data_IF_655328735372
#
_entry.id   IF_655328735372
#
_cell.length_a   1.000
_cell.length_b   1.000
_cell.length_c   1.000
_cell.angle_alpha   90.00
_cell.angle_beta   90.00
_cell.angle_gamma   90.00
#
_symmetry.space_group_name_H-M   'P 1'
#
loop_
_entity.id
_entity.type
_entity.pdbx_description
1 polymer ?
#
# COMPACT_ATOMS: atom_id res chain seq x y z
N UNK A 1 -19.87 -20.90 0.62
CA UNK A 1 -19.03 -20.44 0.67
C UNK A 1 -17.97 -20.63 1.90
N UNK A 2 -16.80 -21.16 2.08
CA UNK A 2 -16.33 -20.97 3.20
C UNK A 2 -15.70 -19.51 3.33
N UNK A 3 -15.21 -19.46 4.59
CA UNK A 3 -14.88 -18.21 4.95
C UNK A 3 -13.22 -18.20 4.64
N UNK A 4 -12.55 -17.79 4.49
CA UNK A 4 -10.95 -17.45 3.78
C UNK A 4 -10.25 -18.13 5.48
N UNK A 5 -10.38 -17.04 6.70
CA UNK A 5 -10.21 -17.94 8.03
C UNK A 5 -10.25 -19.47 8.14
N UNK A 6 -11.51 -20.41 7.39
CA UNK A 6 -11.95 -21.24 7.68
C UNK A 6 -10.61 -22.38 8.09
N UNK A 7 -10.57 -23.45 8.39
CA UNK A 7 -9.18 -23.96 8.44
C UNK A 7 -9.31 -25.38 7.35
N UNK A 8 -10.40 -25.78 7.02
CA UNK A 8 -10.00 -26.61 5.52
C UNK A 8 -9.75 -25.42 4.21
N UNK A 9 -10.38 -23.98 4.28
CA UNK A 9 -9.69 -23.43 3.11
C UNK A 9 -8.63 -22.75 3.26
N UNK A 10 -8.14 -22.67 4.70
CA UNK A 10 -6.51 -21.93 4.64
C UNK A 10 -5.70 -23.12 4.34
N UNK A 11 -6.03 -24.72 4.79
CA UNK A 11 -5.19 -24.92 4.07
C UNK A 11 -4.90 -25.30 2.98
N UNK A 12 -5.93 -25.49 2.35
CA UNK A 12 -6.05 -25.54 0.61
C UNK A 12 -4.88 -24.15 0.08
N UNK A 13 -5.48 -23.27 0.81
CA UNK A 13 -4.50 -22.59 0.60
C UNK A 13 -3.05 -22.15 0.70
N UNK A 14 -2.23 -22.93 1.91
CA UNK A 14 -0.97 -22.44 2.75
C UNK A 14 -0.17 -22.79 1.62
N UNK A 15 -0.01 -23.54 0.59
CA UNK A 15 1.35 -23.62 -0.32
C UNK A 15 1.26 -22.51 -1.59
N UNK A 16 0.33 -21.94 -2.05
CA UNK A 16 0.21 -20.52 -2.33
C UNK A 16 0.61 -19.17 -1.49
N UNK A 17 0.10 -19.39 0.08
CA UNK A 17 0.72 -18.46 1.09
C UNK A 17 2.22 -18.45 0.82
N UNK A 18 2.88 -19.49 1.27
CA UNK A 18 4.22 -19.93 1.22
C UNK A 18 4.85 -19.25 -0.14
N UNK A 19 4.11 -19.78 -1.12
CA UNK A 19 4.85 -18.96 -2.23
C UNK A 19 5.02 -17.90 -2.38
N UNK A 20 3.96 -17.09 -2.25
CA UNK A 20 3.62 -15.76 -2.23
C UNK A 20 4.92 -14.72 -1.19
N UNK A 21 4.98 -15.63 -0.03
CA UNK A 21 5.75 -15.52 0.96
C UNK A 21 7.28 -15.26 0.18
N UNK A 22 7.70 -16.12 -0.65
CA UNK A 22 8.62 -16.59 -0.92
C UNK A 22 9.27 -15.35 -2.36
N UNK A 23 8.06 -15.41 -3.17
CA UNK A 23 8.54 -14.64 -3.85
C UNK A 23 8.69 -13.22 -3.57
N UNK A 24 8.10 -12.47 -2.10
CA UNK A 24 8.04 -11.15 -2.09
C UNK A 24 9.49 -11.12 -1.75
N UNK A 25 9.76 -12.03 -0.50
CA UNK A 25 11.19 -12.03 -0.24
C UNK A 25 12.14 -12.07 -1.00
N UNK A 26 12.33 -12.61 -2.08
CA UNK A 26 12.97 -12.91 -3.33
C UNK A 26 13.08 -11.48 -3.94
N UNK A 27 11.73 -10.96 -4.26
CA UNK A 27 11.72 -9.54 -5.12
C UNK A 27 12.53 -8.59 -4.27
N UNK A 28 12.05 -8.54 -2.82
CA UNK A 28 12.82 -7.04 -2.11
C UNK A 28 14.80 -7.79 -1.65
N UNK A 29 14.92 -8.48 -1.70
CA UNK A 29 16.43 -9.22 -1.71
C UNK A 29 17.18 -8.81 -3.23
N UNK A 30 16.10 -8.63 -4.13
CA UNK A 30 16.78 -8.35 -5.40
C UNK A 30 17.31 -6.87 -5.98
N UNK A 31 15.95 -5.91 -5.49
CA UNK A 31 15.95 -4.88 -5.45
C UNK A 31 17.20 -4.37 -4.34
N UNK A 32 17.36 -4.56 -3.03
CA UNK A 32 18.14 -4.26 -2.38
C UNK A 32 19.83 -4.79 -2.96
N UNK A 33 19.45 -5.82 -3.33
CA UNK A 33 21.36 -6.05 -4.05
C UNK A 33 21.44 -4.94 -4.86
N UNK A 34 20.69 -4.15 -5.50
CA UNK A 34 20.35 -3.51 -6.31
C UNK A 34 20.70 -2.20 -6.29
N UNK A 35 20.61 -1.66 -5.07
CA UNK A 35 21.14 -0.40 -4.66
C UNK A 35 19.37 0.73 -4.53
N UNK A 36 18.55 -0.51 -4.69
CA UNK A 36 17.24 0.04 -4.08
C UNK A 36 16.82 0.29 -2.53
N UNK A 37 15.67 1.31 -2.19
CA UNK A 37 15.40 1.20 -1.38
C UNK A 37 14.14 1.33 -1.23
N UNK A 38 13.59 0.05 -0.36
CA UNK A 38 12.53 0.01 -0.48
C UNK A 38 11.16 1.32 0.55
N UNK A 39 10.60 2.04 0.09
CA UNK A 39 9.88 3.10 1.61
C UNK A 39 8.29 2.52 1.14
N UNK A 40 7.89 3.03 2.26
CA UNK A 40 6.25 3.17 2.43
C UNK A 40 5.81 4.66 2.08
N UNK A 41 4.88 4.75 1.63
CA UNK A 41 4.23 6.21 1.05
C UNK A 41 2.85 6.24 2.27
N UNK A 42 2.25 6.86 2.74
CA UNK A 42 1.00 7.11 3.26
C UNK A 42 -0.30 6.50 1.74
N UNK A 43 -0.74 5.81 2.72
CA UNK A 43 -2.13 5.66 1.77
C UNK A 43 -3.14 6.06 1.86
N UNK A 44 -3.10 7.44 2.94
CA UNK A 44 -4.39 8.49 3.21
C UNK A 44 -4.21 9.29 2.95
N UNK A 45 -4.50 10.39 2.06
CA UNK A 45 -3.94 11.64 1.49
C UNK A 45 -4.60 12.55 1.39
N UNK A 46 -4.67 14.23 1.38
CA UNK A 46 -4.96 15.15 1.44
C UNK A 46 -5.43 15.42 -0.25
N UNK A 47 -4.97 15.07 -1.06
CA UNK A 47 -4.82 15.15 -2.66
C UNK A 47 -4.94 13.89 -3.21
N UNK A 48 -5.64 13.03 -3.77
CA UNK A 48 -5.55 11.91 -4.10
C UNK A 48 -4.36 11.26 -5.80
N UNK A 49 -4.97 12.73 -6.58
CA UNK A 49 -4.19 12.79 -7.51
C UNK A 49 -5.15 12.88 -8.26
N UNK A 50 -5.02 13.70 -10.02
CA UNK A 50 -6.11 13.58 -11.16
C UNK A 50 -5.70 12.64 -12.12
N UNK A 51 -6.63 11.94 -12.13
CA UNK A 51 -6.81 10.95 -13.32
C UNK A 51 -7.96 11.01 -13.59
N UNK A 52 -8.32 11.13 -14.95
CA UNK A 52 -9.37 11.30 -15.43
C UNK A 52 -10.32 10.11 -15.32
N UNK A 53 -9.96 8.77 -15.58
CA UNK A 53 -11.01 7.56 -15.21
C UNK A 53 -10.93 7.03 -14.04
N UNK A 54 -10.37 7.66 -13.05
CA UNK A 54 -10.30 6.90 -11.83
C UNK A 54 -10.60 7.27 -10.69
N UNK A 55 -11.26 7.29 -9.66
CA UNK A 55 -12.01 8.23 -8.59
C UNK A 55 -11.67 7.51 -7.00
N UNK A 56 -10.86 7.77 -6.61
CA UNK A 56 -10.18 7.85 -5.06
C UNK A 56 -11.42 7.66 -4.28
N UNK A 57 -11.36 6.83 -3.09
CA UNK A 57 -12.01 6.29 -1.86
C UNK A 57 -11.63 7.79 -1.36
N UNK A 58 -12.74 8.56 -0.82
CA UNK A 58 -12.54 9.87 0.41
C UNK A 58 -13.15 8.80 1.73
N UNK A 59 -12.49 9.14 2.52
CA UNK A 59 -12.71 8.88 4.31
C UNK A 59 -12.83 10.21 4.73
N UNK A 60 -13.01 10.27 6.18
CA UNK A 60 -12.72 11.14 7.15
C UNK A 60 -11.63 10.17 8.33
N UNK A 61 -10.96 11.20 9.13
CA UNK A 61 -10.38 11.17 9.89
C UNK A 61 -10.68 12.25 11.09
N UNK A 62 -11.04 11.45 12.08
CA UNK A 62 -11.64 12.22 13.26
C UNK A 62 -10.33 12.58 14.58
N UNK A 63 -10.31 13.57 14.65
CA UNK A 63 -9.29 14.07 15.87
C UNK A 63 -9.39 13.89 17.04
N UNK A 64 -8.72 14.27 18.12
CA UNK A 64 -9.22 14.06 19.17
C UNK A 64 -9.92 15.17 20.10
N UNK A 65 -9.83 16.70 19.07
CA UNK A 65 -10.60 17.93 19.19
C UNK A 65 -12.07 17.57 18.78
N UNK A 66 -12.40 16.32 18.48
CA UNK A 66 -14.07 16.23 17.45
C UNK A 66 -14.06 17.13 16.09
N UNK A 67 -12.85 17.66 15.86
CA UNK A 67 -12.69 17.85 14.02
C UNK A 67 -12.52 17.12 13.20
N UNK A 68 -12.94 17.26 12.50
CA UNK A 68 -13.11 16.31 11.12
C UNK A 68 -11.86 16.58 9.67
N UNK A 69 -11.11 15.61 9.62
CA UNK A 69 -10.20 15.80 8.31
C UNK A 69 -10.71 14.87 7.13
N UNK A 70 -10.99 15.53 5.90
CA UNK A 70 -11.28 14.63 4.67
C UNK A 70 -10.08 13.82 4.41
N UNK A 71 -10.08 13.05 4.06
CA UNK A 71 -8.93 12.15 3.58
C UNK A 71 -9.37 11.06 2.29
N UNK A 72 -8.07 10.81 1.31
CA UNK A 72 -8.63 10.17 0.41
C UNK A 72 -7.03 9.19 0.21
N UNK A 73 -8.17 8.01 -0.14
CA UNK A 73 -6.99 6.62 -0.40
C UNK A 73 -6.33 6.90 -1.86
N UNK A 74 -4.91 6.71 -1.81
CA UNK A 74 -4.28 7.35 -3.56
C UNK A 74 -5.10 6.15 -4.31
N UNK A 75 -5.10 7.07 -5.39
CA UNK A 75 -5.08 5.77 -6.70
C UNK A 75 -3.47 5.37 -6.97
N UNK A 76 -2.45 6.17 -6.65
CA UNK A 76 -1.08 5.82 -6.84
C UNK A 76 0.10 6.71 -5.56
N UNK A 77 0.99 5.36 -5.35
CA UNK A 77 1.68 6.20 -4.45
C UNK A 77 2.54 7.47 -5.31
N UNK A 78 2.29 7.87 -6.30
CA UNK A 78 3.48 8.64 -7.72
C UNK A 78 3.60 10.08 -6.94
N UNK A 79 2.65 10.55 -6.64
CA UNK A 79 2.94 12.38 -5.94
C UNK A 79 3.91 11.80 -4.56
N UNK A 80 3.49 11.09 -3.69
CA UNK A 80 4.55 11.10 -2.53
C UNK A 80 5.76 10.14 -3.15
N UNK A 81 5.56 9.83 -3.86
CA UNK A 81 7.40 8.87 -4.48
C UNK A 81 8.06 10.20 -4.93
N UNK A 82 7.80 11.12 -5.68
CA UNK A 82 7.96 12.21 -6.04
C UNK A 82 8.70 12.92 -5.16
N UNK A 83 7.79 13.38 -3.78
CA UNK A 83 8.17 14.09 -3.03
C UNK A 83 9.73 13.48 -2.13
N UNK A 84 9.88 12.13 -1.88
CA UNK A 84 10.75 11.74 -1.69
C UNK A 84 11.87 11.71 -2.50
N UNK A 85 12.10 11.42 -3.46
CA UNK A 85 12.97 11.91 -4.74
C UNK A 85 13.22 13.20 -4.65
N UNK A 86 12.33 14.53 -4.44
CA UNK A 86 12.93 15.98 -4.61
C UNK A 86 13.49 16.10 -3.21
N UNK A 87 13.44 15.26 -1.68
CA UNK A 87 13.79 15.28 -0.89
C UNK A 87 15.29 14.63 -0.59
N UNK A 88 15.21 13.98 -1.44
CA UNK A 88 16.80 13.27 -2.10
C UNK A 88 17.23 11.62 -1.40
N UNK A 89 15.65 11.14 -1.75
CA UNK A 89 16.00 9.68 -1.19
C UNK A 89 16.35 8.83 -2.73
N UNK A 90 16.26 9.21 -3.48
CA UNK A 90 16.80 8.92 -5.21
C UNK A 90 18.14 8.43 -5.34
#
# INVERSE_FOLDING_TARGET
MQSSWHPDGLAARMPFLHRRSQLTLATRAFFSAHGYTEVETPYAVTAPGEEVHLRAFRTERETPDNSRQTLWLHTSPEFAMKKLLVAGAG
#
